data_IF_198488608896
#
_entry.id   IF_198488608896
#
_cell.length_a   1.000
_cell.length_b   1.000
_cell.length_c   1.000
_cell.angle_alpha   90.00
_cell.angle_beta   90.00
_cell.angle_gamma   90.00
#
_symmetry.space_group_name_H-M   'P 1'
#
loop_
_entity.id
_entity.type
_entity.pdbx_description
1 polymer ?
#
# COMPACT_ATOMS: atom_id res chain seq x y z
N UNK A 1 35.76 -5.58 18.43
CA UNK A 1 34.77 -5.04 19.68
C UNK A 1 33.38 -5.02 19.68
N UNK A 2 32.79 -5.79 20.73
CA UNK A 2 31.36 -6.20 20.98
C UNK A 2 30.84 -4.77 20.96
N UNK A 3 29.39 -4.56 19.95
CA UNK A 3 28.71 -3.04 20.13
C UNK A 3 27.57 -3.08 20.73
N UNK A 4 27.43 -2.37 21.71
CA UNK A 4 26.55 -2.16 22.82
C UNK A 4 26.84 -2.87 23.94
N UNK A 5 28.14 -3.50 24.49
CA UNK A 5 28.26 -4.81 25.41
C UNK A 5 27.42 -3.98 26.66
N UNK A 6 26.41 -4.77 27.52
CA UNK A 6 25.72 -4.57 28.60
C UNK A 6 26.01 -5.81 29.34
N UNK A 7 26.42 -5.37 30.82
CA UNK A 7 26.39 -6.76 32.13
C UNK A 7 25.06 -6.98 32.96
N UNK A 8 24.65 -8.07 32.77
CA UNK A 8 23.23 -8.55 33.24
C UNK A 8 23.66 -9.39 34.15
N UNK A 9 22.50 -9.11 35.54
CA UNK A 9 22.58 -9.87 36.47
C UNK A 9 21.14 -10.72 36.41
N UNK A 10 20.88 -11.95 36.80
CA UNK A 10 19.36 -12.33 36.84
C UNK A 10 18.68 -11.88 36.92
N UNK A 11 18.33 -10.56 37.99
CA UNK A 11 17.21 -10.03 38.19
C UNK A 11 16.81 -8.98 36.63
N UNK A 12 18.32 -8.52 36.46
CA UNK A 12 17.89 -7.58 35.07
C UNK A 12 17.38 -8.50 33.68
N UNK A 13 17.97 -9.51 33.75
CA UNK A 13 17.94 -10.74 32.39
C UNK A 13 15.88 -11.15 32.67
N UNK A 14 15.61 -11.38 33.52
CA UNK A 14 14.36 -11.47 33.67
C UNK A 14 13.78 -10.39 33.65
N UNK A 15 13.89 -8.66 33.99
CA UNK A 15 12.97 -7.85 33.39
C UNK A 15 12.95 -7.98 32.05
N UNK A 16 13.90 -8.09 31.49
CA UNK A 16 14.31 -7.70 29.62
C UNK A 16 13.89 -8.38 29.06
N UNK A 17 13.72 -10.00 29.43
CA UNK A 17 12.62 -11.24 28.76
C UNK A 17 11.20 -10.55 29.08
N UNK A 18 11.05 -9.98 30.46
CA UNK A 18 9.03 -9.75 30.70
C UNK A 18 8.95 -8.27 29.79
N UNK A 19 9.67 -7.16 29.46
CA UNK A 19 9.77 -6.45 29.00
C UNK A 19 9.60 -6.95 27.64
N UNK A 20 10.25 -7.47 27.10
CA UNK A 20 10.48 -7.72 25.16
C UNK A 20 9.19 -8.55 25.27
N UNK A 21 8.78 -9.57 26.37
CA UNK A 21 7.98 -10.22 25.86
C UNK A 21 6.27 -9.31 26.28
N UNK A 22 6.23 -8.41 26.68
CA UNK A 22 5.07 -7.46 26.90
C UNK A 22 5.26 -6.84 25.68
N UNK A 23 6.69 -6.50 24.81
CA UNK A 23 6.42 -5.49 24.08
C UNK A 23 6.45 -6.55 22.27
N UNK A 24 6.40 -8.17 21.94
CA UNK A 24 5.98 -8.72 21.43
C UNK A 24 4.30 -8.76 21.63
N UNK A 25 3.77 -9.04 22.03
CA UNK A 25 2.34 -8.92 22.73
C UNK A 25 1.79 -7.58 21.92
N UNK A 26 2.37 -6.34 22.21
CA UNK A 26 2.02 -5.36 21.58
C UNK A 26 2.11 -5.41 19.85
N UNK A 27 3.46 -5.59 19.64
CA UNK A 27 3.50 -5.86 18.23
C UNK A 27 2.37 -6.99 17.31
N UNK A 28 1.96 -8.01 17.92
CA UNK A 28 1.12 -8.83 17.73
C UNK A 28 -0.45 -8.08 17.70
N UNK A 29 -0.62 -7.05 18.38
CA UNK A 29 -2.23 -6.24 17.84
C UNK A 29 -1.62 -5.06 17.01
N UNK A 30 -0.83 -4.69 16.90
CA UNK A 30 -0.02 -3.76 16.04
C UNK A 30 -0.16 -4.55 14.46
N UNK A 31 0.26 -5.90 14.64
CA UNK A 31 0.22 -6.92 13.25
C UNK A 31 -1.45 -6.66 12.83
N UNK A 32 -2.43 -7.01 13.63
CA UNK A 32 -3.83 -7.08 13.50
C UNK A 32 -4.30 -5.69 13.47
N UNK A 33 -3.76 -4.66 13.45
CA UNK A 33 -4.25 -3.43 12.93
C UNK A 33 -3.92 -3.05 11.46
N UNK A 34 -2.37 -3.75 11.09
CA UNK A 34 -1.81 -3.23 9.43
C UNK A 34 -2.97 -4.49 8.65
N UNK A 35 -3.42 -5.55 9.13
CA UNK A 35 -4.27 -6.73 8.98
C UNK A 35 -5.43 -6.08 8.01
N UNK A 36 -5.90 -5.33 8.96
CA UNK A 36 -7.37 -4.83 9.41
C UNK A 36 -7.55 -3.15 8.26
N UNK A 37 -6.83 -2.55 8.33
CA UNK A 37 -6.20 -1.73 7.94
C UNK A 37 -5.98 -1.89 6.44
N UNK A 38 -5.50 -2.83 5.60
CA UNK A 38 -5.11 -3.53 4.51
C UNK A 38 -6.48 -4.14 4.18
N UNK A 39 -7.21 -4.93 4.51
CA UNK A 39 -8.26 -5.49 4.42
C UNK A 39 -9.55 -4.14 3.94
N UNK A 40 -9.53 -3.07 5.08
CA UNK A 40 -10.10 -2.10 4.74
C UNK A 40 -10.08 -1.65 3.62
N UNK A 41 -8.97 -0.83 2.95
CA UNK A 41 -8.00 -0.14 1.83
C UNK A 41 -8.85 -0.85 0.67
N UNK A 42 -8.55 -2.52 0.70
CA UNK A 42 -8.87 -3.64 -0.20
C UNK A 42 -10.44 -3.30 -0.84
N UNK A 43 -11.28 -3.13 -0.12
CA UNK A 43 -13.10 -3.17 0.13
C UNK A 43 -13.24 -1.76 -0.20
N UNK A 44 -12.27 -0.90 0.04
CA UNK A 44 -12.50 0.91 -0.62
C UNK A 44 -12.01 0.65 -1.89
N UNK A 45 -11.25 -0.10 -2.32
CA UNK A 45 -11.05 0.32 -3.98
C UNK A 45 -11.79 -0.62 -4.89
N UNK A 46 -11.91 -1.98 -3.98
CA UNK A 46 -13.08 -2.45 -4.49
C UNK A 46 -14.52 -2.41 -5.10
N UNK A 47 -15.14 -1.26 -4.34
CA UNK A 47 -15.93 0.01 -4.63
C UNK A 47 -16.20 0.60 -5.79
N UNK A 48 -15.28 0.99 -6.17
CA UNK A 48 -14.84 1.47 -7.81
C UNK A 48 -14.13 0.74 -8.89
N UNK A 49 -14.08 -0.49 -8.25
CA UNK A 49 -13.17 -1.04 -9.25
C UNK A 49 -13.66 -0.69 -10.82
N UNK A 50 -15.03 -0.29 -11.15
CA UNK A 50 -15.32 -0.21 -12.33
C UNK A 50 -14.58 0.89 -12.73
N UNK A 51 -13.94 1.65 -12.23
CA UNK A 51 -13.22 3.11 -12.65
C UNK A 51 -12.01 2.72 -12.40
N UNK A 52 -11.13 2.13 -11.86
CA UNK A 52 -10.17 1.95 -11.39
C UNK A 52 -9.58 0.09 -11.97
N UNK A 53 -9.69 0.01 -13.39
CA UNK A 53 -9.66 -1.58 -13.46
C UNK A 53 -8.42 -2.09 -13.99
N UNK A 54 -7.53 -1.80 -13.01
CA UNK A 54 -5.89 -2.63 -13.51
C UNK A 54 -5.33 -3.51 -12.40
N UNK A 55 -4.95 -4.65 -12.75
CA UNK A 55 -4.74 -5.22 -11.93
C UNK A 55 -3.50 -4.92 -10.86
N UNK A 56 -2.52 -3.13 -11.16
CA UNK A 56 -1.65 -2.68 -9.68
C UNK A 56 -2.49 -2.24 -8.80
N UNK A 57 -3.84 -1.96 -8.68
CA UNK A 57 -4.25 -1.17 -7.82
C UNK A 57 -4.54 -2.30 -6.39
N UNK A 58 -4.70 -3.63 -7.31
CA UNK A 58 -4.81 -4.76 -6.10
C UNK A 58 -3.51 -5.01 -5.44
N UNK A 59 -2.66 -4.54 -5.81
CA UNK A 59 -1.22 -5.15 -5.29
C UNK A 59 -0.76 -5.03 -3.92
N UNK A 60 -0.61 -3.29 -3.64
CA UNK A 60 -0.07 -2.62 -2.86
C UNK A 60 -1.79 -3.29 -1.41
N UNK A 61 -2.84 -3.57 -1.28
CA UNK A 61 -3.44 -3.76 -0.39
C UNK A 61 -3.27 -5.47 -0.14
N UNK A 62 -3.14 -6.19 -1.00
CA UNK A 62 -3.03 -7.82 -0.99
C UNK A 62 -1.12 -7.77 -0.28
N UNK A 63 -0.07 -7.07 -0.35
CA UNK A 63 0.65 -6.95 0.15
C UNK A 63 0.54 -7.00 1.56
N UNK A 64 -0.05 -5.76 1.92
CA UNK A 64 -0.57 -5.25 3.41
C UNK A 64 -0.59 -6.31 4.32
N UNK A 65 -2.07 -7.06 3.66
CA UNK A 65 -2.62 -8.08 4.48
C UNK A 65 -2.09 -9.20 4.61
N UNK A 66 -0.78 -9.72 3.50
CA UNK A 66 0.05 -10.73 3.98
C UNK A 66 0.94 -10.39 4.71
N UNK A 67 1.72 -9.09 4.79
CA UNK A 67 2.47 -8.51 5.85
C UNK A 67 2.10 -8.41 7.28
N UNK A 68 1.11 -8.29 7.40
CA UNK A 68 0.09 -8.18 8.71
C UNK A 68 -0.39 -9.79 9.16
N UNK A 69 -0.23 -10.87 8.25
CA UNK A 69 -0.57 -12.33 9.03
C UNK A 69 0.89 -12.77 9.59
N UNK A 70 1.70 -12.13 8.24
CA UNK A 70 3.22 -12.51 8.72
C UNK A 70 4.00 -11.80 9.75
N UNK A 71 3.10 -10.65 10.33
CA UNK A 71 3.74 -10.10 11.72
C UNK A 71 2.97 -10.47 13.00
N UNK A 72 1.87 -10.82 12.70
CA UNK A 72 1.18 -11.51 14.12
C UNK A 72 1.85 -12.75 14.12
N UNK A 73 1.72 -13.68 13.14
CA UNK A 73 2.45 -14.84 13.27
C UNK A 73 4.28 -15.08 13.96
N UNK A 74 5.41 -13.89 13.22
CA UNK A 74 6.13 -13.97 13.94
C UNK A 74 6.32 -13.50 15.44
N UNK A 75 5.28 -12.56 15.66
CA UNK A 75 5.13 -11.35 17.10
C UNK A 75 4.84 -12.71 17.94
N UNK A 76 4.27 -13.15 17.67
CA UNK A 76 3.06 -14.58 18.43
C UNK A 76 4.36 -16.17 18.88
N UNK A 77 5.09 -15.87 17.84
CA UNK A 77 6.39 -17.14 17.90
C UNK A 77 7.09 -16.66 18.74
N UNK A 78 7.81 -14.98 18.31
CA UNK A 78 8.86 -14.13 19.19
C UNK A 78 8.34 -14.22 20.82
N UNK A 79 7.17 -13.92 21.20
CA UNK A 79 6.68 -14.09 22.29
C UNK A 79 6.78 -15.10 22.83
N UNK A 80 6.51 -16.78 22.38
CA UNK A 80 6.35 -17.69 22.75
C UNK A 80 8.02 -17.94 22.81
N UNK A 81 9.11 -18.26 22.31
CA UNK A 81 10.08 -17.97 22.34
C UNK A 81 10.90 -17.54 23.64
N UNK A 82 10.35 -15.96 23.57
CA UNK A 82 10.86 -15.07 24.99
C UNK A 82 10.43 -15.73 26.03
N UNK A 83 9.06 -16.32 26.25
CA UNK A 83 8.56 -16.91 27.52
C UNK A 83 9.44 -17.62 27.54
N UNK A 84 9.61 -18.80 26.83
CA UNK A 84 10.84 -20.00 26.82
C UNK A 84 11.93 -19.89 27.46
N UNK A 85 12.46 -18.49 27.31
CA UNK A 85 13.67 -18.47 27.31
C UNK A 85 14.02 -18.25 29.32
N UNK A 86 12.78 -17.84 29.22
CA UNK A 86 13.04 -17.52 30.61
C UNK A 86 13.66 -18.89 31.49
N UNK A 87 13.02 -19.74 31.29
CA UNK A 87 13.33 -21.41 31.26
C UNK A 87 14.88 -21.51 31.27
N UNK A 88 16.08 -21.96 31.88
CA UNK A 88 17.53 -22.60 31.37
C UNK A 88 17.15 -23.86 31.21
N UNK A 89 15.87 -24.66 31.37
CA UNK A 89 16.30 -26.01 30.68
C UNK A 89 15.79 -25.97 29.09
N UNK A 90 14.51 -25.06 28.85
CA UNK A 90 14.09 -25.09 27.62
C UNK A 90 14.98 -23.98 26.78
N UNK A 91 15.56 -22.99 27.27
CA UNK A 91 16.31 -22.45 26.22
C UNK A 91 17.76 -23.06 25.65
N UNK A 92 18.08 -23.98 26.61
CA UNK A 92 19.12 -25.04 25.53
C UNK A 92 18.84 -25.83 24.40
N UNK A 93 17.50 -25.99 24.06
CA UNK A 93 16.77 -25.98 23.15
C UNK A 93 16.44 -25.92 21.93
N UNK A 94 16.07 -24.01 22.94
CA UNK A 94 15.82 -23.06 21.55
C UNK A 94 17.05 -22.24 20.80
N UNK A 95 18.31 -22.34 21.76
CA UNK A 95 19.22 -21.87 21.35
C UNK A 95 19.78 -21.84 19.63
N UNK A 96 19.64 -22.94 19.19
CA UNK A 96 20.12 -22.82 17.69
C UNK A 96 19.07 -22.75 16.23
N UNK A 97 17.87 -22.84 17.16
CA UNK A 97 17.24 -22.31 16.19
C UNK A 97 16.67 -20.86 16.33
N UNK A 98 17.28 -20.14 17.45
CA UNK A 98 16.88 -18.74 17.78
C UNK A 98 17.62 -17.76 16.49
N UNK A 99 18.85 -18.26 16.59
CA UNK A 99 20.11 -17.63 15.44
C UNK A 99 19.56 -17.42 14.25
N UNK A 100 18.81 -18.55 13.50
CA UNK A 100 18.12 -18.90 12.13
C UNK A 100 16.48 -17.83 12.51
N UNK A 101 16.30 -17.65 13.56
CA UNK A 101 14.57 -16.89 13.63
C UNK A 101 14.90 -15.25 13.75
N UNK A 102 16.35 -15.21 14.58
CA UNK A 102 16.82 -13.83 14.47
C UNK A 102 17.02 -13.16 12.71
N UNK A 103 17.91 -13.89 11.97
CA UNK A 103 18.20 -13.97 10.61
C UNK A 103 16.71 -13.60 9.59
N UNK A 104 15.94 -14.19 10.01
CA UNK A 104 14.61 -14.45 9.31
C UNK A 104 13.65 -12.94 9.56
N UNK A 105 13.89 -12.40 11.09
CA UNK A 105 12.96 -11.90 11.69
C UNK A 105 13.52 -9.96 11.02
N UNK A 106 15.32 -9.95 11.17
CA UNK A 106 16.27 -8.94 10.26
C UNK A 106 15.66 -8.54 8.70
N UNK A 107 15.52 -10.07 8.16
CA UNK A 107 15.29 -10.09 6.52
C UNK A 107 13.44 -9.25 6.29
N UNK A 108 12.34 -9.51 7.14
CA UNK A 108 11.35 -9.31 7.66
C UNK A 108 11.05 -8.16 7.97
N UNK A 109 11.82 -7.67 8.71
CA UNK A 109 12.28 -5.95 8.85
C UNK A 109 12.37 -5.03 7.62
N UNK A 110 13.13 -5.75 6.88
CA UNK A 110 14.27 -5.21 5.41
C UNK A 110 12.56 -4.99 4.83
N UNK A 111 11.88 -6.30 4.23
CA UNK A 111 10.81 -6.16 3.66
C UNK A 111 9.18 -5.57 3.97
N UNK A 112 9.27 -5.26 5.20
CA UNK A 112 8.40 -4.35 5.80
C UNK A 112 8.50 -2.91 5.25
N UNK A 113 9.61 -2.34 5.57
CA UNK A 113 10.75 -1.11 5.30
C UNK A 113 10.24 -0.91 3.99
N UNK A 114 10.46 -1.73 2.88
CA UNK A 114 9.81 -1.38 1.48
C UNK A 114 8.04 -1.18 1.57
N UNK A 115 7.93 -2.44 2.26
CA UNK A 115 6.49 -2.05 2.03
C UNK A 115 6.04 -0.69 2.46
N UNK A 116 6.71 -0.40 3.32
CA UNK A 116 6.36 0.95 3.96
C UNK A 116 6.69 2.18 2.84
N UNK A 117 8.00 1.91 2.15
CA UNK A 117 7.86 2.71 0.90
C UNK A 117 7.60 2.75 -0.04
N UNK A 118 6.62 1.64 -0.13
CA UNK A 118 6.34 1.50 -1.30
C UNK A 118 4.64 1.93 -0.88
N UNK A 119 3.92 2.28 0.25
CA UNK A 119 2.91 2.81 0.56
C UNK A 119 3.08 4.49 -0.24
N UNK A 120 4.24 4.64 0.11
CA UNK A 120 4.38 6.40 -0.21
C UNK A 120 4.70 6.85 -2.07
N UNK A 121 5.06 5.78 -2.36
CA UNK A 121 5.52 5.45 -3.42
C UNK A 121 3.95 5.24 -4.59
N UNK A 122 2.99 4.57 -4.39
CA UNK A 122 2.19 4.37 -5.42
C UNK A 122 1.08 5.06 -5.53
N UNK A 123 1.31 6.54 -5.11
CA UNK A 123 0.37 7.51 -5.03
C UNK A 123 0.80 7.96 -6.47
N UNK A 124 2.11 8.13 -7.42
CA UNK A 124 2.11 8.05 -8.90
C UNK A 124 1.50 7.50 -9.96
N UNK A 125 1.90 5.79 -9.67
CA UNK A 125 0.53 4.77 -10.54
C UNK A 125 -0.55 5.36 -10.43
N UNK A 126 -1.19 5.57 -9.23
CA UNK A 126 -2.58 5.46 -8.66
C UNK A 126 -3.31 6.83 -9.41
N UNK A 127 -2.44 7.81 -9.32
CA UNK A 127 -2.81 8.82 -10.50
C UNK A 127 -2.89 8.96 -12.00
N UNK A 128 -1.87 7.92 -12.88
CA UNK A 128 -1.88 7.27 -13.81
C UNK A 128 -3.33 6.74 -14.35
N UNK A 129 -3.57 5.71 -13.08
CA UNK A 129 -4.71 4.59 -12.95
C UNK A 129 -6.16 5.84 -12.84
N UNK A 130 -5.82 6.52 -12.47
CA UNK A 130 -7.22 7.22 -12.24
C UNK A 130 -7.42 7.96 -13.10
N UNK A 131 -6.86 9.13 -13.83
CA UNK A 131 -6.75 9.97 -14.82
C UNK A 131 -7.20 9.07 -15.75
N UNK A 132 -7.02 7.98 -16.45
CA UNK A 132 -7.13 6.87 -17.34
C UNK A 132 -8.47 6.29 -17.54
N UNK A 133 -8.45 5.66 -16.14
CA UNK A 133 -10.23 5.36 -15.72
C UNK A 133 -10.54 6.20 -15.80
N UNK A 134 -11.17 7.35 -15.05
CA UNK A 134 -11.83 8.73 -14.75
C UNK A 134 -12.47 9.02 -16.53
N UNK A 135 -11.49 8.63 -17.58
CA UNK A 135 -11.57 9.48 -18.98
C UNK A 135 -12.38 8.34 -19.84
N UNK A 136 -11.80 6.86 -19.52
CA UNK A 136 -12.76 5.83 -20.03
C UNK A 136 -14.04 6.01 -19.30
N UNK A 137 -14.60 6.21 -18.32
CA UNK A 137 -15.54 5.80 -17.76
C UNK A 137 -17.01 6.72 -18.09
N UNK A 138 -16.07 8.16 -18.68
CA UNK A 138 -17.15 9.16 -18.81
C UNK A 138 -17.36 9.36 -20.48
N UNK A 139 -16.75 8.16 -20.56
CA UNK A 139 -17.10 7.83 -22.96
C UNK A 139 -17.92 7.09 -22.55
N UNK A 140 -18.05 6.28 -21.54
CA UNK A 140 -18.64 5.48 -21.53
C UNK A 140 -20.01 5.87 -20.54
N UNK A 141 -20.43 6.48 -20.25
CA UNK A 141 -21.31 7.01 -18.98
C UNK A 141 -22.77 7.43 -20.27
N UNK A 142 -22.91 7.21 -21.33
CA UNK A 142 -23.80 7.26 -21.87
C UNK A 142 -24.64 6.33 -22.14
N UNK A 143 -23.71 5.18 -22.63
CA UNK A 143 -23.47 3.35 -22.59
C UNK A 143 -24.67 2.77 -21.51
N UNK A 144 -25.77 3.52 -21.29
CA UNK A 144 -26.56 3.18 -20.03
C UNK A 144 -27.01 1.33 -20.64
N UNK A 145 -27.59 1.45 -21.70
CA UNK A 145 -28.59 0.03 -22.46
C UNK A 145 -27.59 -1.07 -22.87
N UNK A 146 -25.88 -1.36 -22.74
CA UNK A 146 -24.93 -1.60 -23.45
C UNK A 146 -24.62 -2.83 -22.21
N UNK A 147 -24.55 -4.12 -22.68
CA UNK A 147 -24.65 -5.26 -21.34
C UNK A 147 -22.87 -5.07 -20.98
N UNK A 148 -23.32 -5.15 -19.75
CA UNK A 148 -21.86 -4.41 -18.86
C UNK A 148 -21.28 -3.59 -18.81
N UNK A 149 -21.82 -2.62 -19.23
CA UNK A 149 -21.96 -1.23 -19.09
C UNK A 149 -22.76 -0.47 -18.33
N UNK A 150 -24.14 -0.31 -18.39
CA UNK A 150 -24.61 -0.20 -17.46
C UNK A 150 -24.67 0.03 -15.85
N UNK A 151 -23.94 -0.04 -15.42
CA UNK A 151 -24.04 0.52 -14.13
C UNK A 151 -22.74 2.22 -13.86
N UNK A 152 -22.10 2.44 -15.22
CA UNK A 152 -21.03 3.05 -15.44
C UNK A 152 -21.91 4.63 -15.00
N UNK A 153 -22.99 5.26 -15.45
CA UNK A 153 -23.69 6.06 -14.92
C UNK A 153 -23.79 6.11 -13.93
N UNK A 154 -24.14 5.37 -12.54
CA UNK A 154 -24.69 5.58 -11.65
C UNK A 154 -23.35 5.38 -10.76
N UNK A 155 -22.19 4.61 -10.83
CA UNK A 155 -20.66 5.06 -10.14
C UNK A 155 -20.43 5.66 -10.13
N UNK A 156 -20.19 7.01 -11.25
CA UNK A 156 -20.18 8.30 -11.83
C UNK A 156 -20.52 9.03 -10.92
N UNK A 157 -22.26 8.92 -11.02
CA UNK A 157 -22.96 10.03 -10.81
C UNK A 157 -22.60 10.00 -9.14
N UNK A 158 -22.24 8.58 -8.63
CA UNK A 158 -22.52 8.79 -6.99
C UNK A 158 -21.10 9.34 -6.57
N UNK A 159 -20.29 9.08 -7.31
CA UNK A 159 -18.98 9.37 -6.90
C UNK A 159 -18.98 10.89 -7.09
N UNK A 160 -19.19 11.50 -8.25
CA UNK A 160 -19.00 13.31 -8.23
C UNK A 160 -19.97 13.22 -7.10
N UNK A 161 -21.14 13.51 -7.06
CA UNK A 161 -22.05 13.79 -5.46
C UNK A 161 -21.04 13.65 -4.15
N UNK A 162 -20.35 12.22 -3.68
CA UNK A 162 -19.79 12.04 -2.91
C UNK A 162 -18.82 12.81 -2.54
N UNK A 163 -17.61 13.36 -3.91
CA UNK A 163 -16.36 13.71 -4.06
C UNK A 163 -16.60 15.02 -4.24
N UNK A 164 -17.92 15.49 -4.11
CA UNK A 164 -17.95 17.00 -4.90
C UNK A 164 -17.08 17.68 -5.75
N UNK A 165 -16.96 16.57 -6.63
CA UNK A 165 -16.17 16.95 -8.07
C UNK A 165 -16.83 16.91 -9.25
N UNK A 166 -16.43 16.85 -10.42
CA UNK A 166 -16.55 17.12 -11.58
C UNK A 166 -15.73 16.85 -12.70
N UNK A 167 -16.07 16.32 -13.18
CA UNK A 167 -14.84 15.75 -14.73
C UNK A 167 -13.84 14.83 -14.50
N UNK A 168 -12.63 14.94 -15.20
CA UNK A 168 -11.73 14.10 -14.58
C UNK A 168 -10.79 14.85 -13.95
N UNK A 169 -10.40 15.95 -14.87
CA UNK A 169 -9.21 17.18 -14.31
C UNK A 169 -9.99 18.42 -13.74
N UNK A 170 -11.82 18.99 -14.94
CA UNK A 170 -12.32 20.41 -14.16
C UNK A 170 -13.80 19.93 -14.77
N UNK A 171 -14.96 20.12 -14.51
CA UNK A 171 -16.26 20.47 -15.20
C UNK A 171 -16.15 19.92 -16.90
N UNK A 172 -14.98 21.45 -17.71
CA UNK A 172 -15.18 21.53 -19.40
C UNK A 172 -15.06 19.89 -19.53
N UNK A 173 -14.34 18.74 -19.04
CA UNK A 173 -13.69 17.80 -19.84
C UNK A 173 -15.11 17.04 -20.36
N UNK A 174 -16.37 17.52 -19.54
CA UNK A 174 -17.71 16.77 -20.25
C UNK A 174 -18.02 17.32 -21.59
N UNK A 175 -17.36 18.89 -22.23
CA UNK A 175 -17.98 19.40 -23.51
C UNK A 175 -16.88 18.89 -24.48
N UNK A 176 -16.16 18.17 -24.13
CA UNK A 176 -15.40 17.09 -25.21
C UNK A 176 -15.81 15.55 -25.39
N UNK A 177 -16.63 15.17 -24.48
CA UNK A 177 -17.40 13.82 -24.79
C UNK A 177 -18.71 13.96 -24.99
N UNK A 178 -19.42 13.37 -26.08
CA UNK A 178 -20.80 13.27 -25.78
C UNK A 178 -21.33 12.32 -24.80
N UNK A 179 -21.83 13.02 -23.61
CA UNK A 179 -22.29 11.93 -22.41
C UNK A 179 -23.94 11.63 -22.56
N UNK A 180 -24.82 12.98 -23.39
CA UNK A 180 -25.70 11.76 -23.92
C UNK A 180 -26.25 11.04 -24.47
N UNK A 181 -26.65 10.14 -24.33
CA UNK A 181 -27.09 8.95 -25.08
C UNK A 181 -28.10 9.32 -26.24
N UNK A 182 -27.79 8.61 -27.18
CA UNK A 182 -28.20 8.83 -28.90
C UNK A 182 -30.01 8.42 -28.57
N UNK A 183 -30.28 7.76 -27.70
CA UNK A 183 -31.75 7.08 -27.64
C UNK A 183 -32.47 8.69 -27.03
N UNK A 184 -31.58 9.56 -26.44
CA UNK A 184 -32.51 10.82 -25.92
C UNK A 184 -32.58 11.80 -26.90
N UNK A 185 -31.63 11.72 -28.03
CA UNK A 185 -31.55 12.34 -29.15
C UNK A 185 -32.43 11.97 -30.39
N UNK A 186 -33.44 13.37 -30.57
CA UNK A 186 -34.54 13.49 -31.63
C UNK A 186 -33.55 13.67 -32.99
N UNK A 187 -32.94 12.81 -33.78
CA UNK A 187 -32.22 12.96 -34.67
C UNK A 187 -32.84 13.19 -36.30
N UNK A 188 -34.41 13.81 -36.19
CA UNK A 188 -35.09 14.02 -37.07
C UNK A 188 -35.22 15.65 -36.79
N UNK A 189 -34.87 16.47 -35.14
CA UNK A 189 -34.98 17.45 -35.13
C UNK A 189 -33.64 18.56 -35.94
N UNK A 190 -33.93 19.73 -36.36
CA UNK A 190 -32.86 20.28 -36.66
C UNK A 190 -31.80 20.97 -36.20
N UNK A 191 -32.49 21.24 -34.84
CA UNK A 191 -31.08 21.78 -33.76
C UNK A 191 -29.87 20.16 -33.10
N UNK A 192 -30.59 19.14 -33.36
CA UNK A 192 -30.01 18.04 -33.77
C UNK A 192 -28.85 17.93 -34.42
N UNK A 193 -29.62 17.57 -35.86
CA UNK A 193 -28.92 17.86 -37.10
C UNK A 193 -27.69 19.05 -37.17
N UNK A 194 -27.93 20.26 -36.68
CA UNK A 194 -27.05 21.08 -37.33
C UNK A 194 -25.92 21.13 -35.79
N UNK A 195 -26.00 20.73 -34.84
CA UNK A 195 -25.42 20.59 -33.46
C UNK A 195 -24.17 19.47 -34.37
N UNK A 196 -24.97 18.20 -34.82
CA UNK A 196 -23.89 16.84 -35.27
C UNK A 196 -22.83 17.72 -36.48
N UNK A 197 -23.58 18.22 -37.09
CA UNK A 197 -23.14 18.14 -38.27
C UNK A 197 -22.22 19.78 -38.38
N UNK A 198 -22.08 20.47 -36.97
CA UNK A 198 -21.02 21.72 -36.70
C UNK A 198 -19.90 20.77 -35.71
N UNK A 199 -20.10 19.93 -35.21
CA UNK A 199 -19.20 19.36 -34.10
C UNK A 199 -18.23 18.21 -34.76
N UNK A 200 -16.97 17.92 -34.23
CA UNK A 200 -15.91 17.52 -34.57
C UNK A 200 -16.36 16.20 -34.68
N UNK A 201 -16.32 15.11 -35.14
CA UNK A 201 -16.25 13.45 -35.45
C UNK A 201 -18.01 13.08 -35.60
N UNK A 202 -18.80 14.69 -35.75
CA UNK A 202 -20.34 13.85 -35.83
C UNK A 202 -20.61 12.98 -34.67
N UNK A 203 -20.36 13.71 -33.39
CA UNK A 203 -20.70 13.86 -31.92
C UNK A 203 -21.28 14.85 -31.71
N UNK A 204 -22.47 14.72 -31.07
CA UNK A 204 -23.63 15.90 -29.99
C UNK A 204 -22.63 16.36 -28.72
N UNK A 205 -21.35 17.09 -29.32
CA UNK A 205 -20.90 17.62 -28.06
C UNK A 205 -22.02 19.11 -27.36
N UNK A 206 -21.73 19.10 -26.44
CA UNK A 206 -22.60 20.48 -26.04
C UNK A 206 -22.00 21.24 -24.51
N UNK A 207 -21.89 22.26 -24.67
CA UNK A 207 -21.73 23.30 -22.98
C UNK A 207 -22.05 23.09 -22.24
N UNK A 208 -22.08 21.64 -21.36
CA UNK A 208 -23.10 21.22 -20.48
C UNK A 208 -22.26 20.19 -19.59
N UNK A 209 -22.67 19.52 -18.46
CA UNK A 209 -22.16 18.85 -17.61
C UNK A 209 -23.74 18.20 -17.17
N UNK A 210 -23.41 16.42 -16.61
CA UNK A 210 -24.57 16.16 -16.12
C UNK A 210 -24.98 16.78 -14.68
N UNK A 211 -26.29 16.23 -14.22
CA UNK A 211 -26.71 16.87 -12.92
C UNK A 211 -25.55 16.53 -11.85
N UNK A 212 -25.22 15.44 -11.90
CA UNK A 212 -24.13 14.75 -10.63
C UNK A 212 -23.20 16.13 -10.48
N UNK A 213 -22.53 16.57 -11.19
CA UNK A 213 -21.75 17.78 -11.06
C UNK A 213 -22.22 18.58 -10.45
N UNK A 214 -23.57 19.13 -10.22
CA UNK A 214 -23.76 20.27 -9.84
C UNK A 214 -23.68 20.37 -7.99
N UNK A 215 -23.75 21.87 -7.65
CA UNK A 215 -23.71 21.71 -5.88
C UNK A 215 -24.49 22.52 -5.35
N UNK A 216 -24.84 21.24 -4.46
CA UNK A 216 -26.23 21.70 -3.58
C UNK A 216 -26.67 22.93 -2.76
N UNK A 217 -24.83 23.21 -2.42
CA UNK A 217 -24.47 24.53 -1.68
C UNK A 217 -24.94 25.71 -2.52
N UNK A 218 -25.01 25.77 -3.76
CA UNK A 218 -25.73 26.64 -4.65
C UNK A 218 -26.97 27.38 -4.18
N UNK A 219 -26.76 28.73 -3.98
CA UNK A 219 -27.93 29.53 -3.89
C UNK A 219 -29.02 29.70 -4.67
N UNK A 220 -28.46 28.76 -6.11
CA UNK A 220 -29.15 29.41 -7.64
C UNK A 220 -29.38 27.62 -8.27
N UNK A 221 -30.36 27.51 -8.96
CA UNK A 221 -30.83 26.34 -9.08
C UNK A 221 -29.71 25.76 -10.13
N UNK A 222 -29.49 24.80 -9.88
CA UNK A 222 -27.91 24.44 -10.84
C UNK A 222 -28.28 24.36 -12.41
N UNK A 223 -27.04 25.10 -12.90
CA UNK A 223 -27.01 25.33 -14.09
C UNK A 223 -26.39 24.13 -14.85
N UNK A 224 -26.58 23.47 -15.80
CA UNK A 224 -26.00 22.44 -16.91
C UNK A 224 -25.88 22.95 -17.84
N UNK A 225 -26.04 23.46 -18.76
CA UNK A 225 -26.35 23.85 -20.24
C UNK A 225 -25.51 25.43 -20.12
N UNK A 226 -25.14 25.58 -21.62
CA UNK A 226 -25.02 27.09 -21.96
C UNK A 226 -24.11 27.78 -20.94
N UNK A 227 -22.97 27.04 -19.86
CA UNK A 227 -22.10 27.41 -18.98
C UNK A 227 -21.60 28.65 -19.71
N UNK A 228 -20.59 28.56 -20.71
CA UNK A 228 -19.97 29.67 -21.47
C UNK A 228 -21.00 30.88 -21.91
N UNK A 229 -22.41 30.65 -22.42
CA UNK A 229 -22.79 32.03 -22.60
C UNK A 229 -23.23 33.08 -21.44
N UNK A 230 -22.73 33.88 -20.98
CA UNK A 230 -23.36 35.19 -20.15
C UNK A 230 -24.44 35.63 -20.64
N UNK A 231 -24.96 35.35 -21.92
CA UNK A 231 -26.32 35.71 -21.87
C UNK A 231 -27.65 34.88 -21.74
N UNK A 232 -27.32 33.79 -21.57
CA UNK A 232 -28.28 32.41 -21.67
C UNK A 232 -29.12 32.41 -20.22
N UNK A 233 -28.29 33.11 -19.58
CA UNK A 233 -28.95 33.00 -18.27
C UNK A 233 -29.43 34.18 -17.35
N UNK A 234 -30.04 34.65 -16.38
CA UNK A 234 -30.28 35.36 -15.59
C UNK A 234 -29.51 35.72 -14.43
N UNK A 235 -28.72 36.76 -14.94
CA UNK A 235 -27.61 37.65 -13.75
C UNK A 235 -26.42 36.23 -13.39
N UNK A 236 -26.00 35.88 -14.77
CA UNK A 236 -25.18 34.83 -15.11
C UNK A 236 -23.73 35.31 -15.81
N UNK A 237 -22.70 34.97 -15.00
CA UNK A 237 -21.45 35.53 -15.94
C UNK A 237 -20.27 34.23 -15.43
N UNK A 238 -19.67 33.44 -16.09
CA UNK A 238 -19.03 31.98 -16.23
C UNK A 238 -17.60 32.74 -15.65
N UNK A 239 -17.47 33.70 -15.76
CA UNK A 239 -15.78 34.09 -14.87
C UNK A 239 -16.07 34.03 -13.70
N UNK A 240 -16.74 34.61 -12.63
CA UNK A 240 -17.45 34.64 -11.71
C UNK A 240 -18.09 33.82 -10.58
N UNK A 241 -18.77 32.43 -12.00
CA UNK A 241 -19.87 31.45 -11.25
C UNK A 241 -18.44 30.46 -10.78
N UNK A 242 -18.91 30.86 -9.27
CA UNK A 242 -18.13 29.58 -8.40
C UNK A 242 -18.89 28.63 -7.86
N UNK A 243 -19.71 28.74 -8.10
CA UNK A 243 -20.81 28.16 -6.82
C UNK A 243 -21.84 27.11 -7.62
N UNK A 244 -22.01 27.34 -8.64
CA UNK A 244 -22.77 26.46 -9.21
C UNK A 244 -22.69 24.86 -9.81
N UNK A 245 -21.55 24.58 -9.92
CA UNK A 245 -20.76 23.56 -10.14
C UNK A 245 -19.42 23.25 -9.35
N UNK A 246 -18.89 21.76 -9.22
CA UNK A 246 -17.79 21.64 -8.79
C UNK A 246 -16.49 21.77 -9.72
N UNK A 247 -15.74 22.56 -9.09
CA UNK A 247 -15.08 23.37 -9.91
C UNK A 247 -13.24 21.60 -9.56
N UNK A 248 -13.25 21.52 -8.34
CA UNK A 248 -12.54 19.99 -8.41
C UNK A 248 -12.44 19.16 -9.40
N UNK A 249 -11.66 18.68 -9.91
CA UNK A 249 -11.43 17.18 -10.98
C UNK A 249 -11.68 16.61 -9.90
N UNK A 250 -12.57 15.05 -10.67
CA UNK A 250 -12.18 14.23 -9.55
C UNK A 250 -11.36 13.48 -9.61
N UNK A 251 -10.15 13.18 -10.23
CA UNK A 251 -8.58 12.86 -10.49
C UNK A 251 -8.11 13.04 -9.23
N UNK A 252 -8.15 14.59 -8.96
CA UNK A 252 -7.73 15.19 -7.74
C UNK A 252 -8.26 14.63 -6.62
N UNK A 253 -9.23 14.56 -6.52
CA UNK A 253 -10.19 14.37 -5.32
C UNK A 253 -10.11 13.11 -5.11
N UNK A 254 -9.73 12.53 -5.94
CA UNK A 254 -9.86 10.72 -5.46
C UNK A 254 -8.10 10.26 -5.12
N UNK A 255 -7.66 11.16 -5.93
CA UNK A 255 -5.62 10.82 -5.40
C UNK A 255 -6.01 11.18 -4.03
N UNK A 256 -6.42 12.54 -3.51
CA UNK A 256 -5.93 13.17 -2.34
C UNK A 256 -7.08 12.08 -1.14
N UNK A 257 -7.91 11.62 -1.27
CA UNK A 257 -8.34 10.60 -0.38
C UNK A 257 -7.86 8.89 -0.21
N UNK A 258 -7.58 8.29 -1.54
CA UNK A 258 -6.54 6.98 -1.34
C UNK A 258 -5.26 7.40 -1.23
N UNK A 259 -4.86 8.31 -1.84
CA UNK A 259 -3.32 8.65 -1.30
C UNK A 259 -3.18 9.32 0.01
N UNK A 260 -4.45 9.87 0.96
CA UNK A 260 -4.59 10.04 2.55
C UNK A 260 -4.16 8.63 3.00
N UNK A 261 -5.49 8.05 2.34
CA UNK A 261 -5.33 6.71 3.20
C UNK A 261 -4.11 5.78 2.78
N UNK A 262 -3.51 5.90 2.08
CA UNK A 262 -1.91 4.93 1.65
C UNK A 262 -1.15 6.21 2.89
N UNK A 263 -1.11 6.99 2.92
CA UNK A 263 0.04 7.52 3.49
C UNK A 263 -0.14 7.35 5.00
N UNK A 264 -1.73 7.13 5.62
CA UNK A 264 -1.25 6.83 7.24
C UNK A 264 -1.41 5.39 7.17
N UNK A 265 -1.40 4.49 6.41
CA UNK A 265 -1.36 3.21 6.51
C UNK A 265 0.28 2.93 6.53
N UNK A 266 0.93 4.11 5.70
CA UNK A 266 2.50 4.02 4.94
C UNK A 266 3.30 4.44 6.39
N UNK A 267 2.47 5.42 7.62
CA UNK A 267 2.83 5.88 8.51
C UNK A 267 3.11 4.99 9.75
N UNK A 268 1.73 3.62 9.57
CA UNK A 268 1.78 3.21 10.63
C UNK A 268 2.38 2.00 10.36
N UNK A 269 2.71 1.50 9.27
CA UNK A 269 3.85 0.33 8.69
C UNK A 269 5.42 0.85 9.12
N UNK A 270 5.61 1.89 9.24
CA UNK A 270 6.85 2.99 9.88
C UNK A 270 6.92 2.61 10.93
N UNK A 271 5.64 3.09 11.80
CA UNK A 271 5.90 2.62 13.55
C UNK A 271 6.15 1.12 14.07
N UNK A 272 5.53 -0.02 13.43
CA UNK A 272 5.08 -1.03 13.28
C UNK A 272 6.77 -1.58 13.20
N UNK A 273 7.37 -0.82 12.00
CA UNK A 273 8.57 -1.33 11.49
C UNK A 273 9.37 -1.00 13.31
N UNK A 274 9.36 -0.04 13.18
CA UNK A 274 10.62 0.40 14.64
C UNK A 274 10.11 -0.19 15.50
N UNK A 275 8.39 -0.99 15.75
CA UNK A 275 8.56 -2.31 16.77
C UNK A 275 8.89 -3.09 16.42
N UNK A 276 9.27 -3.38 15.28
CA UNK A 276 9.83 -4.62 15.02
C UNK A 276 11.55 -4.99 15.15
N UNK A 277 11.95 -3.81 14.86
CA UNK A 277 13.57 -3.77 15.15
C UNK A 277 13.66 -3.72 16.65
N UNK A 278 12.93 -3.20 17.54
CA UNK A 278 12.99 -2.77 18.48
C UNK A 278 12.70 -4.28 19.14
N UNK A 279 11.63 -5.21 19.06
CA UNK A 279 11.66 -6.82 19.70
C UNK A 279 12.90 -7.35 19.25
N UNK A 280 13.16 -7.25 17.75
CA UNK A 280 14.16 -8.60 17.32
C UNK A 280 15.74 -7.65 17.99
N UNK A 281 16.14 -6.21 18.71
CA UNK A 281 17.27 -5.94 19.26
C UNK A 281 17.05 -6.60 20.58
N UNK A 282 15.95 -6.70 20.91
CA UNK A 282 15.36 -7.04 22.20
C UNK A 282 15.58 -8.58 22.29
N UNK A 283 15.34 -9.60 21.82
CA UNK A 283 15.37 -10.72 21.66
C UNK A 283 16.90 -10.80 20.99
N UNK A 284 17.69 -10.54 20.42
CA UNK A 284 19.11 -9.97 20.74
C UNK A 284 19.87 -10.43 21.39
N UNK A 285 19.02 -9.30 22.58
CA UNK A 285 19.77 -8.88 24.20
C UNK A 285 19.49 -10.31 25.08
N UNK A 286 18.11 -11.30 24.48
CA UNK A 286 18.18 -11.76 25.53
C UNK A 286 18.42 -13.36 25.12
N UNK A 287 18.61 -13.20 23.90
CA UNK A 287 19.54 -14.14 22.77
C UNK A 287 21.25 -13.90 23.32
N UNK A 288 21.52 -13.52 23.47
CA UNK A 288 23.02 -13.13 24.24
C UNK A 288 23.25 -12.93 25.46
N UNK A 289 22.70 -12.68 26.16
CA UNK A 289 23.08 -12.26 28.09
C UNK A 289 22.34 -14.03 28.07
N UNK A 290 21.75 -14.98 27.60
CA UNK A 290 21.76 -16.05 27.91
C UNK A 290 22.63 -17.17 27.47
N UNK A 291 23.33 -16.89 26.07
CA UNK A 291 24.20 -17.23 25.66
C UNK A 291 25.63 -17.23 26.07
N UNK A 292 25.83 -16.24 27.17
CA UNK A 292 27.13 -15.86 27.47
C UNK A 292 27.54 -16.30 29.03
N UNK A 293 26.19 -16.91 29.09
CA UNK A 293 26.59 -17.26 30.99
C UNK A 293 27.87 -18.02 31.44
N UNK A 294 28.58 -17.05 32.26
CA UNK A 294 29.82 -17.75 32.89
C UNK A 294 29.90 -19.35 33.37
N UNK A 295 28.56 -19.42 34.08
CA UNK A 295 28.14 -20.93 34.18
C UNK A 295 26.69 -21.44 34.26
N UNK A 296 27.09 -21.91 33.23
CA UNK A 296 25.51 -22.38 32.52
C UNK A 296 25.00 -23.41 33.59
N UNK A 297 25.39 -23.87 34.80
CA UNK A 297 24.52 -24.79 35.65
C UNK A 297 24.43 -23.66 36.86
N UNK A 298 24.40 -22.35 36.74
CA UNK A 298 24.37 -21.09 37.47
C UNK A 298 23.53 -20.08 37.24
N UNK A 299 22.23 -20.30 37.12
CA UNK A 299 21.09 -19.33 36.44
C UNK A 299 21.49 -17.81 37.35
N UNK A 300 22.46 -17.67 38.11
CA UNK A 300 23.06 -16.62 38.81
C UNK A 300 23.99 -15.82 38.43
N UNK A 301 25.27 -16.46 37.66
CA UNK A 301 26.34 -16.05 36.82
C UNK A 301 26.20 -14.40 36.21
N UNK A 302 27.06 -14.03 36.50
CA UNK A 302 27.04 -12.94 35.53
C UNK A 302 27.05 -13.43 34.18
N UNK A 303 26.65 -12.39 33.70
CA UNK A 303 26.97 -12.45 31.99
C UNK A 303 26.42 -10.99 30.90
N UNK A 304 27.33 -10.92 29.94
CA UNK A 304 27.21 -10.01 29.00
C UNK A 304 26.54 -10.46 28.03
N UNK A 305 25.75 -9.24 26.94
CA UNK A 305 24.89 -9.02 26.23
C UNK A 305 25.15 -8.30 25.46
N UNK A 306 25.21 -8.44 23.77
CA UNK A 306 25.21 -7.37 23.14
C UNK A 306 24.40 -7.09 21.68
N UNK A 307 24.28 -6.13 20.69
CA UNK A 307 23.57 -6.41 19.93
C UNK A 307 24.38 -6.71 18.45
N UNK A 308 25.64 -6.67 18.44
CA UNK A 308 26.57 -7.25 17.59
C UNK A 308 27.95 -8.02 17.50
N UNK A 309 28.51 -8.47 17.91
CA UNK A 309 29.74 -9.89 18.23
C UNK A 309 30.68 -8.89 17.20
N UNK A 310 30.72 -8.52 16.31
CA UNK A 310 31.75 -7.73 15.10
C UNK A 310 31.44 -6.22 15.11
N UNK A 311 31.93 -5.10 14.75
CA UNK A 311 32.00 -3.91 14.23
C UNK A 311 30.56 -4.21 12.70
N UNK A 312 29.45 -3.36 13.08
CA UNK A 312 28.89 -3.39 11.80
C UNK A 312 29.70 -3.34 10.25
N UNK A 313 30.48 -2.38 9.99
CA UNK A 313 30.95 -3.11 9.16
C UNK A 313 31.83 -4.14 8.39
N UNK A 314 32.49 -4.63 9.37
CA UNK A 314 32.46 -6.47 9.91
C UNK A 314 31.54 -7.63 9.97
N UNK A 315 30.45 -7.03 10.33
CA UNK A 315 29.56 -8.02 10.20
C UNK A 315 28.59 -7.79 8.52
N UNK A 316 28.73 -6.81 7.91
CA UNK A 316 28.77 -6.41 6.37
C UNK A 316 29.49 -7.35 5.87
N UNK A 317 30.60 -7.15 5.78
CA UNK A 317 31.73 -7.86 4.92
C UNK A 317 31.41 -9.27 5.10
N UNK A 318 31.03 -9.95 6.23
CA UNK A 318 30.92 -11.22 6.92
C UNK A 318 29.78 -12.11 5.90
N UNK A 319 28.90 -11.31 5.90
CA UNK A 319 27.35 -11.46 5.07
C UNK A 319 27.69 -10.93 3.69
N UNK A 320 28.28 -10.26 2.86
CA UNK A 320 28.76 -10.24 1.57
C UNK A 320 29.43 -11.43 1.61
N UNK A 321 30.45 -11.52 1.69
CA UNK A 321 31.50 -13.04 1.54
C UNK A 321 30.48 -14.00 1.76
N UNK A 322 29.36 -14.51 2.83
CA UNK A 322 29.08 -15.84 2.69
C UNK A 322 27.86 -15.78 1.62
N UNK A 323 26.98 -14.12 1.38
CA UNK A 323 26.20 -14.56 0.38
C UNK A 323 27.03 -14.97 -1.30
N UNK A 324 28.72 -14.39 -1.60
CA UNK A 324 29.41 -14.49 -2.19
C UNK A 324 30.05 -16.03 -2.27
N UNK A 325 29.51 -16.31 -1.31
CA UNK A 325 30.11 -18.36 -0.95
C UNK A 325 28.85 -19.09 -1.47
N UNK A 326 27.84 -18.59 -1.27
CA UNK A 326 26.49 -19.22 -1.12
C UNK A 326 26.31 -19.00 -2.85
N UNK A 327 26.25 -18.23 -3.44
CA UNK A 327 26.25 -17.75 -4.59
C UNK A 327 27.09 -18.88 -5.39
N UNK A 328 28.30 -19.34 -5.25
CA UNK A 328 29.64 -20.21 -5.90
C UNK A 328 28.98 -21.20 -5.43
N UNK A 329 28.54 -21.84 -5.03
CA UNK A 329 28.04 -23.19 -4.40
C UNK A 329 27.12 -24.12 -5.11
N UNK A 330 26.57 -23.13 -6.89
CA UNK A 330 26.02 -24.02 -7.25
C UNK A 330 26.91 -24.11 -9.08
N UNK A 331 28.02 -24.07 -8.78
CA UNK A 331 29.04 -24.38 -9.98
C UNK A 331 29.18 -26.34 -9.88
N UNK A 332 28.37 -27.08 -10.62
CA UNK A 332 28.93 -28.39 -9.93
C UNK A 332 30.15 -29.06 -10.65
N UNK A 333 31.30 -29.29 -10.29
CA UNK A 333 31.99 -29.68 -10.79
C UNK A 333 31.86 -30.68 -12.47
N UNK A 334 31.50 -30.14 -13.34
CA UNK A 334 31.76 -31.36 -14.80
C UNK A 334 32.79 -32.02 -14.93
N UNK A 335 33.21 -32.95 -14.27
CA UNK A 335 34.64 -33.49 -14.16
C UNK A 335 34.39 -34.38 -15.40
N UNK A 336 35.25 -34.04 -16.37
CA UNK A 336 36.48 -34.27 -17.92
C UNK A 336 36.20 -35.38 -18.55
N UNK A 337 35.81 -34.94 -19.45
CA UNK A 337 35.86 -35.97 -20.91
C UNK A 337 37.50 -36.82 -21.07
N UNK A 338 37.41 -38.04 -20.47
CA UNK A 338 38.73 -38.46 -21.02
C UNK A 338 38.42 -38.85 -22.20
N UNK A 339 39.12 -38.77 -23.55
CA UNK A 339 39.38 -39.26 -24.85
C UNK A 339 40.76 -39.79 -24.99
N UNK A 340 40.50 -40.76 -25.36
CA UNK A 340 41.61 -41.57 -26.06
C UNK A 340 42.54 -41.99 -25.58
N UNK A 341 42.37 -44.02 -25.85
CA UNK A 341 43.55 -45.02 -26.17
C UNK A 341 42.95 -45.88 -26.97
N UNK A 342 43.77 -45.92 -28.23
CA UNK A 342 43.18 -47.00 -29.67
C UNK A 342 43.94 -48.41 -29.30
N UNK A 343 42.71 -48.93 -29.88
CA UNK A 343 43.55 -50.66 -31.11
C UNK A 343 44.49 -51.08 -30.25
N UNK A 344 43.98 -52.27 -30.45
CA UNK A 344 44.06 -53.55 -31.00
C UNK A 344 43.22 -54.93 -30.26
#
# INVERSE_FOLDING_TARGET
MALMLVKFDLKKRVKLAQTVWFMYWFAVMAGVLVLSMGLFFKIELRKRSELMDNNESHFLPNLLILMGIITCGINAFGGKVCYDSLDPTKFVKWKPMLKNFLVFCVCFNALLLVTAVLCFLMRIPLQFTLAEGLRNGMRFYKDTDTPGRCYMKRTLDLMQMEFRCCGNDNFRDWFEIQWVSNRYLDFSAKEVKDRIGSNVDGQYLMDGVPFSCCNPSSPRPCIQYQMTNNSAHYSYDHYTEDLNVWKRGCRDALLSYYGGMMNTIGALVVLVTMLEVAVTVGMQYVHSSLSTLANPEDPESESEGWILEKTVKETFTDIMAKMKAMGKGSKVEEGGEAAGATVS
#
